data_IF_695303273993
#
_entry.id   IF_695303273993
#
_cell.length_a   1.000
_cell.length_b   1.000
_cell.length_c   1.000
_cell.angle_alpha   90.00
_cell.angle_beta   90.00
_cell.angle_gamma   90.00
#
_symmetry.space_group_name_H-M   'P 1'
#
loop_
_entity.id
_entity.type
_entity.pdbx_description
1 polymer ?
#
# COMPACT_ATOMS: atom_id res chain seq x y z
N UNK A 1 65.51 72.10 0.89
CA UNK A 1 63.45 72.23 -0.22
C UNK A 1 63.42 71.08 -1.24
N UNK A 2 65.01 70.90 -1.76
CA UNK A 2 64.69 69.94 -3.17
C UNK A 2 64.98 68.16 -2.98
N UNK A 3 65.33 68.11 -1.91
CA UNK A 3 65.48 66.29 -1.34
C UNK A 3 63.85 65.54 -0.95
N UNK A 4 63.69 66.62 -0.64
CA UNK A 4 62.11 66.14 0.25
C UNK A 4 60.75 65.24 -1.45
N UNK A 5 60.61 66.48 -2.48
CA UNK A 5 59.93 65.97 -3.65
C UNK A 5 60.82 64.93 -4.56
N UNK A 6 62.32 65.07 -4.56
CA UNK A 6 62.64 63.55 -5.46
C UNK A 6 62.12 62.03 -4.48
N UNK A 7 62.54 62.22 -2.80
CA UNK A 7 61.77 60.81 -2.60
C UNK A 7 60.62 60.49 -2.30
N UNK A 8 60.04 61.19 -2.64
CA UNK A 8 58.25 61.18 -2.49
C UNK A 8 57.74 60.94 -4.00
N UNK A 9 58.17 61.22 -4.85
CA UNK A 9 58.20 61.05 -6.39
C UNK A 9 58.44 59.63 -6.50
N UNK A 10 60.19 59.07 -6.34
CA UNK A 10 60.41 57.53 -6.11
C UNK A 10 59.54 56.65 -5.46
N UNK A 11 58.66 57.23 -4.57
CA UNK A 11 58.20 56.33 -3.43
C UNK A 11 57.00 56.30 -4.16
N UNK A 12 56.07 56.94 -5.05
CA UNK A 12 55.19 56.64 -5.89
C UNK A 12 55.20 56.12 -6.59
N UNK A 13 56.08 55.76 -7.57
CA UNK A 13 56.99 55.22 -8.90
C UNK A 13 57.04 53.64 -8.70
N UNK A 14 57.78 53.59 -7.39
CA UNK A 14 57.73 52.18 -7.16
C UNK A 14 56.51 51.43 -5.85
N UNK A 15 55.98 52.26 -5.62
CA UNK A 15 54.38 51.60 -5.13
C UNK A 15 53.90 51.79 -6.20
N UNK A 16 53.70 52.04 -7.06
CA UNK A 16 53.10 51.66 -8.48
C UNK A 16 53.21 50.44 -9.33
N UNK A 17 54.82 50.01 -9.03
CA UNK A 17 55.15 48.76 -9.57
C UNK A 17 55.29 47.53 -8.89
N UNK A 18 55.45 47.67 -7.76
CA UNK A 18 55.24 46.59 -6.67
C UNK A 18 53.76 46.34 -5.78
N UNK A 19 52.91 47.17 -5.94
CA UNK A 19 52.50 47.30 -4.97
C UNK A 19 50.62 47.83 -5.99
N UNK A 20 49.20 46.81 -5.48
CA UNK A 20 48.39 47.82 -7.54
C UNK A 20 48.33 48.88 -6.48
N UNK A 21 49.14 50.11 -6.77
CA UNK A 21 48.61 51.32 -5.87
C UNK A 21 47.23 51.78 -6.22
N UNK A 22 46.20 52.27 -5.65
CA UNK A 22 44.56 52.23 -6.29
C UNK A 22 44.92 54.06 -6.74
N UNK A 23 44.57 53.86 -7.86
CA UNK A 23 43.68 54.95 -8.66
C UNK A 23 42.57 55.77 -7.76
N UNK A 24 42.59 56.44 -6.80
CA UNK A 24 41.35 56.87 -6.24
C UNK A 24 40.53 57.87 -7.16
N UNK A 25 39.89 57.78 -7.36
CA UNK A 25 39.08 58.59 -8.25
C UNK A 25 39.03 60.20 -6.80
N UNK A 26 39.48 60.87 -6.97
CA UNK A 26 39.16 61.92 -5.35
C UNK A 26 39.84 61.29 -4.03
N UNK A 27 39.32 62.21 -3.25
CA UNK A 27 39.51 61.89 -1.71
C UNK A 27 38.49 60.75 -1.18
N UNK A 28 39.04 60.62 -0.40
CA UNK A 28 38.16 59.38 0.24
C UNK A 28 36.74 60.09 0.80
N UNK A 29 35.65 59.07 0.94
CA UNK A 29 34.35 59.78 1.38
C UNK A 29 33.93 58.24 1.65
N UNK A 30 32.93 58.34 2.62
CA UNK A 30 31.61 57.59 2.81
C UNK A 30 30.42 58.14 2.42
N UNK A 31 29.83 57.44 1.89
CA UNK A 31 28.33 57.20 0.99
C UNK A 31 27.45 55.97 2.10
N UNK A 32 26.18 56.63 2.48
CA UNK A 32 25.07 55.63 2.48
C UNK A 32 24.50 55.57 1.78
N UNK A 33 23.87 54.19 1.57
CA UNK A 33 22.97 53.42 0.05
C UNK A 33 21.40 54.46 0.85
N UNK A 34 20.66 54.96 -0.46
CA UNK A 34 19.57 54.94 -0.11
C UNK A 34 18.58 53.85 -0.24
N UNK A 35 19.06 52.80 -0.73
CA UNK A 35 18.71 51.26 -1.12
C UNK A 35 18.86 50.23 -0.09
N UNK A 36 17.77 49.50 0.59
CA UNK A 36 18.39 48.70 1.32
C UNK A 36 18.33 47.41 0.72
N UNK A 37 19.16 45.98 1.08
CA UNK A 37 19.17 44.98 0.65
C UNK A 37 18.98 43.89 1.09
N UNK A 38 18.17 42.83 0.63
CA UNK A 38 17.53 41.32 0.89
C UNK A 38 18.72 40.38 0.84
N UNK A 39 18.96 39.76 1.93
CA UNK A 39 20.01 38.34 1.63
C UNK A 39 19.15 37.32 1.54
N UNK A 40 19.59 36.23 1.19
CA UNK A 40 19.03 34.95 0.90
C UNK A 40 18.44 34.37 1.58
N UNK A 41 18.44 34.90 3.19
CA UNK A 41 17.82 33.97 4.48
C UNK A 41 17.16 35.48 4.96
N UNK A 42 16.10 36.51 4.00
CA UNK A 42 15.45 37.44 4.04
C UNK A 42 15.67 38.79 5.00
N UNK A 43 16.91 38.64 5.68
CA UNK A 43 17.29 39.72 6.41
C UNK A 43 17.58 41.00 5.48
N UNK A 44 17.07 41.99 6.09
CA UNK A 44 17.14 42.88 5.31
C UNK A 44 18.35 43.79 5.78
N UNK A 45 19.64 44.64 5.10
CA UNK A 45 20.74 45.20 5.26
C UNK A 45 20.55 46.62 4.89
N UNK A 46 20.98 47.89 5.40
CA UNK A 46 21.41 49.15 5.47
C UNK A 46 23.31 49.31 4.25
N UNK A 47 23.31 49.17 3.43
CA UNK A 47 24.99 49.45 2.78
C UNK A 47 25.46 50.92 2.87
N UNK A 48 26.94 50.88 3.45
CA UNK A 48 27.69 52.08 3.17
C UNK A 48 28.58 51.57 2.39
N UNK A 49 29.19 52.60 1.59
CA UNK A 49 30.06 52.48 0.64
C UNK A 49 31.38 53.76 0.95
N UNK A 50 32.80 52.61 1.14
CA UNK A 50 33.87 54.06 1.16
C UNK A 50 34.72 54.12 -0.15
N UNK A 51 35.26 54.88 -0.18
CA UNK A 51 35.93 54.98 -1.17
C UNK A 51 35.32 54.83 -3.44
N UNK A 52 36.59 55.06 -3.84
CA UNK A 52 36.04 54.81 -5.43
C UNK A 52 37.63 54.55 -5.87
N UNK A 53 37.54 52.99 -6.06
CA UNK A 53 38.92 52.66 -6.21
C UNK A 53 39.08 51.99 -7.48
N UNK A 54 40.13 52.11 -8.55
CA UNK A 54 39.98 51.08 -9.74
C UNK A 54 41.02 50.60 -9.51
N UNK A 55 41.06 49.46 -9.12
CA UNK A 55 42.23 47.73 -9.17
C UNK A 55 41.94 47.05 -10.54
N UNK A 56 42.94 46.15 -10.52
CA UNK A 56 43.42 45.74 -11.92
C UNK A 56 42.66 44.41 -11.31
N UNK A 57 42.92 43.84 -10.43
CA UNK A 57 42.46 42.44 -9.40
C UNK A 57 42.00 42.81 -7.92
N UNK A 58 41.34 41.87 -7.25
CA UNK A 58 40.90 42.10 -6.14
C UNK A 58 42.04 42.69 -4.94
N UNK A 59 40.97 43.79 -4.25
CA UNK A 59 42.54 44.34 -3.46
C UNK A 59 43.02 43.78 -2.65
N UNK A 60 44.61 43.84 -2.17
CA UNK A 60 45.50 43.10 -1.34
C UNK A 60 45.09 43.62 0.07
N UNK A 61 43.99 43.94 0.32
CA UNK A 61 43.96 44.22 1.56
C UNK A 61 42.40 44.22 2.23
N UNK A 62 41.93 44.49 3.02
CA UNK A 62 40.25 44.81 3.57
C UNK A 62 40.27 46.25 4.33
N UNK A 63 39.40 46.72 4.09
CA UNK A 63 38.93 47.80 5.03
C UNK A 63 38.67 47.87 6.20
N UNK A 64 39.29 48.85 6.83
CA UNK A 64 39.35 49.01 8.65
C UNK A 64 37.46 49.65 8.79
N UNK A 65 36.64 49.33 9.24
CA UNK A 65 35.82 50.27 9.59
C UNK A 65 35.71 50.30 10.99
N UNK A 66 35.52 51.03 12.16
CA UNK A 66 35.58 51.76 13.42
C UNK A 66 33.74 52.17 13.37
N UNK A 67 33.14 51.59 13.82
CA UNK A 67 31.78 51.31 14.12
C UNK A 67 31.10 52.57 15.63
N UNK A 68 30.01 52.98 15.78
CA UNK A 68 29.84 53.75 16.75
C UNK A 68 30.15 53.46 18.49
N UNK A 69 30.29 52.01 18.25
CA UNK A 69 30.74 51.27 19.08
C UNK A 69 32.29 50.93 19.70
N UNK A 70 32.80 51.96 19.17
CA UNK A 70 34.04 52.27 19.04
C UNK A 70 35.15 51.02 18.62
N UNK A 71 34.08 49.81 17.97
CA UNK A 71 34.82 48.78 17.70
C UNK A 71 35.69 48.60 16.59
N UNK A 72 36.37 48.12 16.14
CA UNK A 72 36.68 47.93 14.48
C UNK A 72 36.13 46.90 14.03
N UNK A 73 35.63 46.67 12.91
CA UNK A 73 35.37 46.02 12.04
C UNK A 73 36.18 45.56 10.91
N UNK A 74 36.74 44.71 10.57
CA UNK A 74 37.66 44.04 9.29
C UNK A 74 36.60 43.63 8.36
N UNK A 75 35.35 43.15 8.40
CA UNK A 75 34.29 42.66 7.31
C UNK A 75 34.22 43.17 6.08
N UNK A 76 34.94 43.66 5.53
CA UNK A 76 34.47 44.63 4.75
C UNK A 76 34.55 43.83 3.03
N UNK A 77 33.82 43.80 2.25
CA UNK A 77 33.21 43.47 0.70
C UNK A 77 33.74 44.76 -0.23
N UNK A 78 34.47 43.91 -1.18
CA UNK A 78 35.37 45.19 -2.06
C UNK A 78 34.15 44.47 -3.48
N UNK A 79 33.41 45.62 -3.66
CA UNK A 79 32.41 45.46 -5.29
C UNK A 79 32.21 46.77 -5.80
N UNK A 80 32.64 46.68 -7.40
CA UNK A 80 31.99 48.35 -7.90
C UNK A 80 32.38 48.94 -7.71
N UNK A 81 34.19 48.89 -7.21
CA UNK A 81 35.17 50.11 -7.01
C UNK A 81 34.84 50.93 -5.47
N UNK A 82 34.03 50.37 -4.51
CA UNK A 82 34.04 50.75 -3.14
C UNK A 82 33.84 49.31 -1.78
N UNK A 83 34.75 49.73 -0.42
CA UNK A 83 34.67 49.04 0.22
C UNK A 83 32.93 48.98 1.07
N UNK A 84 32.32 48.00 1.47
CA UNK A 84 30.97 47.95 1.86
C UNK A 84 31.14 47.26 3.03
N UNK A 85 29.95 48.10 3.92
CA UNK A 85 30.02 47.64 4.84
C UNK A 85 28.25 47.56 5.26
N UNK A 86 27.89 46.16 5.50
CA UNK A 86 26.47 46.27 5.29
C UNK A 86 25.61 46.37 6.95
N UNK A 87 24.74 46.93 7.43
CA UNK A 87 24.51 47.62 8.82
C UNK A 87 23.11 46.66 8.84
N UNK A 88 22.77 45.24 9.21
CA UNK A 88 21.35 44.60 9.95
C UNK A 88 20.79 45.28 10.76
N UNK A 89 19.70 45.33 11.02
CA UNK A 89 18.82 45.84 12.23
C UNK A 89 19.21 45.10 13.81
N UNK A 90 19.69 45.63 14.77
CA UNK A 90 19.58 47.17 15.09
C UNK A 90 21.09 47.86 14.36
N UNK A 91 20.75 48.84 13.81
CA UNK A 91 21.84 49.42 13.42
C UNK A 91 21.98 50.90 14.61
N UNK A 92 23.15 50.75 14.35
CA UNK A 92 23.61 52.01 15.56
C UNK A 92 23.92 53.25 15.19
N UNK A 93 23.29 54.60 15.64
CA UNK A 93 23.55 55.68 15.52
C UNK A 93 24.94 56.17 15.88
N UNK A 94 25.23 56.81 14.53
CA UNK A 94 26.58 57.22 15.27
C UNK A 94 27.78 57.67 13.94
N UNK A 95 29.07 57.69 14.05
CA UNK A 95 29.98 58.25 13.40
C UNK A 95 30.30 56.43 12.74
N UNK A 96 30.35 56.17 11.42
CA UNK A 96 31.00 55.14 10.79
C UNK A 96 32.32 55.58 9.89
N UNK A 97 33.40 55.29 10.42
CA UNK A 97 34.84 55.59 9.66
C UNK A 97 35.47 54.47 9.07
N UNK A 98 35.44 54.62 7.67
CA UNK A 98 35.92 53.81 7.03
C UNK A 98 37.71 53.80 6.69
N UNK A 99 38.77 53.64 7.22
CA UNK A 99 40.25 53.37 7.57
C UNK A 99 41.22 52.66 6.86
N UNK A 100 42.49 53.08 6.34
CA UNK A 100 43.13 51.78 4.85
C UNK A 100 44.21 52.16 5.91
N UNK A 101 44.17 50.50 6.20
CA UNK A 101 45.30 49.22 7.16
C UNK A 101 46.86 50.68 6.96
N UNK A 102 47.53 50.72 7.90
CA UNK A 102 48.98 51.27 8.07
C UNK A 102 49.77 49.99 7.45
N UNK A 103 49.80 48.80 7.64
CA UNK A 103 50.51 47.76 6.83
C UNK A 103 49.59 47.34 5.38
N UNK A 104 49.17 48.27 4.67
CA UNK A 104 48.76 48.32 3.24
C UNK A 104 50.58 48.94 2.84
N UNK A 105 50.60 48.70 1.69
CA UNK A 105 51.79 49.10 0.85
C UNK A 105 51.65 50.66 0.07
N UNK A 106 50.10 51.20 0.59
CA UNK A 106 49.68 52.40 0.11
C UNK A 106 49.71 53.18 1.44
N UNK A 107 50.51 52.96 2.76
CA UNK A 107 50.72 53.77 3.43
C UNK A 107 51.87 54.73 3.93
N UNK A 108 52.70 54.53 2.87
CA UNK A 108 53.95 54.88 2.63
C UNK A 108 54.23 56.15 1.47
N UNK A 109 53.15 56.56 0.64
CA UNK A 109 53.02 57.41 -0.17
C UNK A 109 52.05 58.64 -0.27
N UNK A 110 51.53 58.48 0.89
CA UNK A 110 49.86 59.04 1.46
C UNK A 110 50.76 60.16 2.50
N UNK A 111 50.65 61.54 2.29
CA UNK A 111 51.07 62.53 3.16
C UNK A 111 50.62 62.16 4.60
N UNK A 112 51.39 62.84 5.83
CA UNK A 112 50.87 62.78 7.20
C UNK A 112 49.75 64.04 7.56
N UNK A 113 49.06 64.46 6.67
CA UNK A 113 47.96 65.36 7.11
C UNK A 113 46.58 63.93 6.71
N UNK A 114 46.31 63.71 8.06
CA UNK A 114 45.36 63.06 8.47
C UNK A 114 43.92 63.04 7.36
N UNK A 115 43.75 63.86 6.52
CA UNK A 115 42.27 64.22 5.78
C UNK A 115 42.40 62.83 4.58
N UNK A 116 43.43 62.41 3.84
CA UNK A 116 43.51 61.69 2.89
C UNK A 116 43.47 59.67 3.33
N UNK A 117 43.48 59.34 4.51
CA UNK A 117 43.60 58.00 4.83
C UNK A 117 42.12 57.17 5.90
N UNK A 118 41.48 58.44 5.71
CA UNK A 118 40.08 57.88 6.88
C UNK A 118 38.83 58.96 6.39
N UNK A 119 37.85 58.78 6.23
CA UNK A 119 36.68 59.52 6.02
C UNK A 119 35.65 58.74 6.72
N UNK A 120 34.74 59.55 7.28
CA UNK A 120 33.74 59.30 8.21
C UNK A 120 32.03 60.26 7.69
N UNK A 121 31.00 59.37 8.15
CA UNK A 121 29.71 59.58 7.62
C UNK A 121 28.69 59.23 9.11
N UNK A 122 28.07 60.28 9.68
CA UNK A 122 27.07 60.33 10.70
C UNK A 122 25.80 59.17 9.99
N UNK A 123 25.55 58.05 10.70
CA UNK A 123 24.71 57.74 10.49
C UNK A 123 23.70 57.74 10.99
N UNK A 124 22.16 58.40 10.62
CA UNK A 124 21.20 58.59 12.25
C UNK A 124 20.53 57.06 12.18
N UNK A 125 20.36 56.74 13.21
CA UNK A 125 19.69 55.43 13.90
C UNK A 125 17.85 55.72 13.49
N UNK A 126 17.53 56.54 13.69
CA UNK A 126 15.90 57.04 13.34
C UNK A 126 15.92 56.78 11.60
N UNK A 127 16.52 57.26 11.21
CA UNK A 127 16.25 57.18 9.66
C UNK A 127 16.65 55.77 9.11
N UNK A 128 18.00 55.34 9.53
CA UNK A 128 18.22 53.91 9.08
C UNK A 128 17.47 52.66 9.39
N UNK A 129 16.80 52.81 10.87
CA UNK A 129 15.80 51.68 11.36
C UNK A 129 14.47 52.00 10.32
N UNK A 130 14.26 53.19 10.46
CA UNK A 130 12.92 53.78 9.19
C UNK A 130 13.07 53.06 7.72
N UNK A 131 14.17 53.49 7.08
CA UNK A 131 14.32 52.66 5.98
C UNK A 131 14.54 51.36 6.09
N UNK A 132 14.73 50.45 6.88
CA UNK A 132 14.94 48.98 7.11
C UNK A 132 13.55 48.45 7.50
N UNK A 133 12.49 49.20 8.54
CA UNK A 133 11.36 48.90 8.48
C UNK A 133 10.04 49.08 7.64
N UNK A 134 10.41 49.75 7.12
CA UNK A 134 9.45 50.06 5.68
C UNK A 134 9.51 49.41 4.24
N UNK A 135 11.09 49.20 4.10
CA UNK A 135 11.72 47.58 3.47
C UNK A 135 10.67 46.34 3.15
N UNK A 136 10.97 46.34 5.21
CA UNK A 136 10.47 45.15 5.60
C UNK A 136 9.08 44.80 5.47
N UNK A 137 8.31 46.22 5.92
CA UNK A 137 7.47 46.23 5.51
C UNK A 137 6.03 46.16 4.32
N UNK A 138 6.94 46.74 3.25
CA UNK A 138 6.36 46.09 1.77
C UNK A 138 6.72 45.03 1.23
N UNK A 139 7.75 44.68 2.20
CA UNK A 139 7.84 42.79 1.53
C UNK A 139 7.17 42.03 2.04
N UNK A 140 6.57 42.45 3.54
CA UNK A 140 5.30 41.36 4.23
C UNK A 140 4.04 41.99 3.08
N UNK A 141 4.12 43.20 3.19
CA UNK A 141 2.56 43.22 2.32
C UNK A 141 2.11 42.55 1.04
N UNK A 142 3.68 42.56 0.12
CA UNK A 142 3.71 41.46 -0.74
C UNK A 142 3.78 40.24 -0.98
N UNK A 143 4.24 39.59 0.25
CA UNK A 143 4.12 38.11 0.77
C UNK A 143 2.28 38.01 1.04
N UNK A 144 2.05 38.76 1.99
CA UNK A 144 0.60 38.86 2.22
C UNK A 144 -0.47 38.91 1.06
N UNK A 145 -0.58 39.56 0.12
CA UNK A 145 -1.17 39.41 -1.03
C UNK A 145 -0.91 38.51 -1.72
N UNK A 146 0.27 37.63 -2.09
CA UNK A 146 0.57 36.33 -2.26
C UNK A 146 -0.15 35.06 -1.74
N UNK A 147 0.27 35.22 -0.46
CA UNK A 147 -0.58 34.24 0.36
C UNK A 147 -2.15 33.95 0.07
N UNK A 148 -2.98 35.36 0.05
CA UNK A 148 -4.31 35.80 -0.10
C UNK A 148 -4.78 35.07 -1.64
N UNK A 149 -3.94 35.47 -2.35
CA UNK A 149 -4.16 35.11 -3.94
C UNK A 149 -4.38 33.25 -3.79
N UNK A 150 -3.01 33.01 -2.89
CA UNK A 150 -2.64 30.84 -3.28
C UNK A 150 -4.38 30.91 -2.09
N UNK A 151 -4.26 31.13 -1.07
CA UNK A 151 -5.81 30.87 -0.45
C UNK A 151 -6.55 31.23 -1.09
N UNK A 152 -7.15 32.07 -1.77
CA UNK A 152 -7.94 31.88 -2.35
C UNK A 152 -7.98 30.81 -3.74
N UNK A 153 -7.32 30.62 -4.09
CA UNK A 153 -6.77 29.12 -5.43
C UNK A 153 -6.95 28.09 -4.51
N UNK A 154 -6.75 27.97 -3.97
CA UNK A 154 -6.73 26.59 -2.84
C UNK A 154 -8.00 26.24 -2.10
N UNK A 155 -9.20 27.90 -1.94
CA UNK A 155 -10.61 27.08 -1.25
C UNK A 155 -11.40 27.04 -2.57
N UNK A 156 -11.35 27.56 -3.67
CA UNK A 156 -11.76 27.24 -5.22
C UNK A 156 -11.17 25.68 -5.62
N UNK A 157 -10.35 25.41 -5.48
CA UNK A 157 -10.05 23.79 -6.13
C UNK A 157 -10.22 22.90 -4.54
N UNK A 158 -10.38 23.39 -3.74
CA UNK A 158 -11.31 22.35 -2.36
C UNK A 158 -12.80 21.91 -2.60
N UNK A 159 -13.07 23.37 -3.27
CA UNK A 159 -14.99 23.62 -3.60
C UNK A 159 -15.08 22.73 -4.59
N UNK A 160 -14.34 22.55 -5.39
CA UNK A 160 -14.23 21.74 -6.53
C UNK A 160 -14.22 20.22 -6.56
N UNK A 161 -13.31 20.11 -5.63
CA UNK A 161 -12.59 18.55 -4.92
C UNK A 161 -13.82 18.22 -4.49
N UNK A 162 -14.74 19.00 -3.49
CA UNK A 162 -15.64 18.72 -2.83
C UNK A 162 -16.86 18.40 -3.43
N UNK A 163 -16.85 18.92 -4.64
CA UNK A 163 -17.79 18.93 -5.68
C UNK A 163 -17.92 17.63 -6.10
N UNK A 164 -16.69 17.34 -6.99
CA UNK A 164 -16.43 15.80 -7.29
C UNK A 164 -16.73 14.30 -6.88
N UNK A 165 -16.07 14.29 -5.55
CA UNK A 165 -16.29 13.68 -4.27
C UNK A 165 -17.86 13.11 -4.05
N UNK A 166 -18.26 14.10 -3.85
CA UNK A 166 -20.29 13.94 -3.73
C UNK A 166 -20.52 13.40 -5.31
N UNK A 167 -20.50 13.73 -6.09
CA UNK A 167 -20.65 13.17 -7.50
C UNK A 167 -20.68 11.12 -7.70
N UNK A 168 -19.03 11.40 -6.91
CA UNK A 168 -18.30 10.15 -7.63
C UNK A 168 -19.39 9.06 -6.24
N UNK A 169 -19.51 9.53 -4.60
CA UNK A 169 -20.35 9.16 -3.93
C UNK A 169 -21.89 8.81 -4.56
N UNK A 170 -22.50 9.65 -5.07
CA UNK A 170 -23.62 9.15 -5.99
C UNK A 170 -23.58 7.90 -6.62
N UNK A 171 -22.76 8.56 -7.91
CA UNK A 171 -22.35 7.15 -8.68
C UNK A 171 -21.96 5.72 -8.51
N UNK A 172 -21.48 5.83 -7.24
CA UNK A 172 -21.43 4.34 -6.17
C UNK A 172 -22.22 3.90 -5.47
N UNK A 173 -22.70 5.00 -4.98
CA UNK A 173 -24.21 4.25 -4.32
C UNK A 173 -25.42 3.45 -5.29
N UNK A 174 -25.66 4.43 -6.91
CA UNK A 174 -26.49 4.20 -7.57
C UNK A 174 -25.88 2.63 -7.92
N UNK A 175 -24.62 2.57 -8.31
CA UNK A 175 -24.12 1.74 -8.63
C UNK A 175 -24.17 0.26 -7.79
N UNK A 176 -24.06 0.25 -6.68
CA UNK A 176 -24.33 -0.58 -5.43
C UNK A 176 -25.82 -1.18 -5.49
N UNK A 177 -26.59 -0.45 -5.72
CA UNK A 177 -28.21 -0.87 -5.54
C UNK A 177 -28.53 -1.37 -6.63
N UNK A 178 -27.77 -1.40 -7.93
CA UNK A 178 -28.19 -1.92 -9.52
C UNK A 178 -26.92 -3.57 -8.92
N UNK A 179 -25.97 -3.34 -8.15
CA UNK A 179 -25.41 -4.62 -8.09
C UNK A 179 -26.13 -5.50 -7.33
N UNK A 180 -26.72 -4.63 -6.34
CA UNK A 180 -27.56 -5.80 -5.18
C UNK A 180 -28.74 -6.34 -5.43
N UNK A 181 -29.49 -5.34 -6.79
CA UNK A 181 -30.67 -6.13 -7.32
C UNK A 181 -30.57 -7.26 -8.17
N UNK A 182 -29.32 -6.99 -8.77
CA UNK A 182 -28.52 -8.47 -9.87
C UNK A 182 -28.21 -9.68 -8.68
N UNK A 183 -27.28 -9.53 -7.41
CA UNK A 183 -26.84 -10.13 -6.46
C UNK A 183 -28.18 -11.08 -6.16
N UNK A 184 -29.38 -10.48 -5.80
CA UNK A 184 -30.63 -11.07 -5.64
C UNK A 184 -31.65 -11.88 -6.16
N UNK A 185 -31.34 -11.74 -7.58
CA UNK A 185 -31.89 -12.83 -8.43
C UNK A 185 -30.68 -14.07 -8.90
N UNK A 186 -29.66 -13.64 -8.37
CA UNK A 186 -28.80 -14.74 -8.56
C UNK A 186 -28.40 -15.83 -7.15
N UNK A 187 -28.78 -15.43 -6.17
CA UNK A 187 -29.33 -16.02 -4.86
C UNK A 187 -30.33 -17.18 -5.07
N UNK A 188 -31.37 -17.07 -5.66
CA UNK A 188 -32.05 -17.86 -5.57
C UNK A 188 -32.00 -19.44 -6.81
N UNK A 189 -31.10 -18.42 -8.17
CA UNK A 189 -30.41 -19.22 -9.21
C UNK A 189 -29.70 -20.63 -8.89
N UNK A 190 -29.04 -20.31 -8.03
CA UNK A 190 -27.80 -20.76 -7.22
C UNK A 190 -28.53 -21.76 -6.28
N UNK A 191 -29.36 -21.58 -5.90
CA UNK A 191 -30.33 -22.71 -4.90
C UNK A 191 -30.94 -23.35 -6.04
N UNK A 192 -31.72 -22.96 -6.87
CA UNK A 192 -32.20 -24.15 -7.56
C UNK A 192 -31.60 -24.78 -8.38
N UNK A 193 -30.39 -24.79 -8.87
CA UNK A 193 -29.57 -25.06 -9.61
C UNK A 193 -28.62 -26.74 -8.63
N UNK A 194 -28.14 -26.20 -7.42
CA UNK A 194 -28.08 -26.93 -5.82
C UNK A 194 -29.22 -27.75 -6.34
N UNK A 195 -30.50 -27.71 -6.00
CA UNK A 195 -31.37 -28.51 -5.59
C UNK A 195 -31.42 -29.37 -6.80
N UNK A 196 -31.99 -28.97 -8.08
CA UNK A 196 -31.93 -29.63 -9.71
C UNK A 196 -30.60 -30.51 -10.10
N UNK A 197 -29.74 -30.26 -9.38
CA UNK A 197 -27.76 -31.31 -9.29
C UNK A 197 -27.92 -32.24 -9.00
N UNK A 198 -28.57 -32.84 -7.53
CA UNK A 198 -28.45 -33.67 -6.98
C UNK A 198 -28.75 -34.68 -6.87
N UNK A 199 -29.81 -35.15 -8.22
CA UNK A 199 -30.68 -36.03 -7.85
C UNK A 199 -29.61 -37.35 -8.28
N UNK A 200 -29.28 -38.36 -7.09
CA UNK A 200 -28.80 -39.59 -7.03
C UNK A 200 -29.70 -40.40 -7.01
N UNK A 201 -29.78 -41.71 -7.78
CA UNK A 201 -30.65 -42.47 -7.23
C UNK A 201 -30.49 -43.97 -8.27
N UNK A 202 -29.80 -44.98 -7.68
CA UNK A 202 -29.86 -45.93 -8.49
C UNK A 202 -30.49 -47.39 -8.23
N UNK A 203 -30.78 -48.12 -9.13
CA UNK A 203 -31.80 -49.76 -9.41
C UNK A 203 -30.81 -50.85 -10.00
N UNK A 204 -30.41 -51.91 -9.05
CA UNK A 204 -29.66 -53.08 -10.26
C UNK A 204 -30.28 -54.66 -9.59
N UNK A 205 -30.72 -54.78 -10.58
CA UNK A 205 -31.16 -56.59 -10.51
C UNK A 205 -30.15 -57.37 -10.88
N UNK A 206 -30.61 -58.75 -10.68
CA UNK A 206 -29.92 -59.73 -11.11
C UNK A 206 -28.33 -60.09 -10.99
N UNK A 207 -27.84 -61.04 -10.13
CA UNK A 207 -26.74 -61.34 -10.80
C UNK A 207 -25.54 -61.39 -11.67
N UNK A 208 -24.38 -60.95 -11.86
CA UNK A 208 -23.79 -60.40 -13.13
C UNK A 208 -23.23 -62.32 -13.62
N UNK A 209 -22.68 -62.76 -12.40
CA UNK A 209 -21.93 -64.29 -13.15
C UNK A 209 -21.80 -65.25 -12.38
N UNK A 210 -21.74 -64.86 -10.46
CA UNK A 210 -21.70 -66.24 -9.70
C UNK A 210 -22.54 -65.87 -8.54
N UNK A 211 -23.36 -67.07 -8.45
CA UNK A 211 -24.53 -66.82 -7.70
C UNK A 211 -24.62 -67.69 -6.37
N UNK A 212 -23.22 -68.62 -6.57
CA UNK A 212 -23.35 -69.74 -5.61
C UNK A 212 -21.81 -69.48 -4.69
N UNK A 213 -21.44 -68.45 -3.98
CA UNK A 213 -19.85 -68.06 -3.16
C UNK A 213 -19.71 -69.62 -2.78
N UNK A 214 -18.00 -70.13 -3.78
CA UNK A 214 -17.87 -71.16 -2.96
C UNK A 214 -16.58 -70.86 -2.00
N UNK A 215 -16.21 -70.04 -1.94
CA UNK A 215 -15.15 -69.46 -0.95
C UNK A 215 -15.43 -68.47 -0.31
N UNK A 216 -14.86 -67.92 1.13
CA UNK A 216 -15.33 -66.71 1.70
C UNK A 216 -16.70 -66.04 1.34
N UNK A 217 -16.91 -64.68 1.86
CA UNK A 217 -17.77 -63.36 2.00
C UNK A 217 -17.99 -62.88 0.43
N UNK A 218 -18.36 -63.42 -0.61
CA UNK A 218 -18.26 -62.36 -2.19
C UNK A 218 -19.44 -60.86 -2.10
N UNK A 219 -18.27 -60.01 -2.41
CA UNK A 219 -19.72 -58.91 -3.01
C UNK A 219 -20.67 -59.54 -4.10
N UNK A 220 -21.92 -59.03 -3.83
CA UNK A 220 -22.60 -59.73 -5.09
C UNK A 220 -22.52 -58.22 -5.97
N UNK A 221 -22.34 -58.57 -7.46
CA UNK A 221 -22.49 -57.64 -8.80
C UNK A 221 -23.64 -57.77 -9.25
N UNK A 222 -24.20 -56.90 -9.45
CA UNK A 222 -25.66 -56.60 -10.03
C UNK A 222 -25.57 -56.53 -11.61
N UNK A 223 -26.18 -56.64 -12.51
CA UNK A 223 -25.71 -56.13 -14.13
C UNK A 223 -26.77 -55.53 -14.90
N UNK A 224 -28.05 -55.53 -14.11
CA UNK A 224 -29.27 -55.06 -14.99
C UNK A 224 -29.21 -53.95 -14.02
N UNK A 225 -29.11 -52.50 -14.51
CA UNK A 225 -29.07 -51.52 -14.55
C UNK A 225 -30.39 -50.83 -15.08
N UNK A 226 -31.43 -50.55 -14.05
CA UNK A 226 -32.54 -49.53 -14.86
C UNK A 226 -32.80 -48.35 -14.62
N UNK A 227 -31.87 -47.91 -13.17
CA UNK A 227 -31.40 -46.34 -12.97
C UNK A 227 -29.93 -46.39 -12.56
N UNK A 228 -28.94 -45.24 -13.05
CA UNK A 228 -28.38 -44.77 -12.21
C UNK A 228 -28.06 -43.45 -12.40
N UNK A 229 -28.66 -42.42 -11.78
CA UNK A 229 -28.86 -41.05 -11.88
C UNK A 229 -27.38 -40.78 -11.02
N UNK A 230 -26.45 -40.03 -11.39
CA UNK A 230 -24.99 -39.49 -10.87
C UNK A 230 -24.39 -40.92 -11.05
N UNK A 231 -24.43 -41.75 -11.62
CA UNK A 231 -23.64 -43.25 -12.35
C UNK A 231 -23.05 -43.32 -11.50
N UNK A 232 -23.21 -43.40 -10.04
CA UNK A 232 -22.88 -43.74 -8.80
C UNK A 232 -22.69 -45.53 -8.20
N UNK A 233 -23.15 -46.21 -9.18
CA UNK A 233 -22.98 -47.54 -9.14
C UNK A 233 -22.48 -48.60 -10.32
N UNK A 234 -21.49 -48.95 -9.83
CA UNK A 234 -20.47 -49.79 -11.07
C UNK A 234 -21.05 -51.25 -11.13
N UNK A 235 -21.39 -51.72 -11.75
CA UNK A 235 -21.64 -52.96 -12.30
C UNK A 235 -20.65 -54.49 -12.74
N UNK A 236 -18.84 -53.63 -12.65
CA UNK A 236 -17.63 -54.37 -12.56
C UNK A 236 -17.35 -54.63 -10.76
N UNK A 237 -17.92 -53.89 -10.26
CA UNK A 237 -17.53 -54.26 -8.80
C UNK A 237 -18.43 -54.47 -7.95
N UNK A 238 -19.06 -54.08 -8.42
CA UNK A 238 -20.63 -54.09 -7.38
C UNK A 238 -21.01 -52.88 -6.25
N UNK A 239 -20.30 -52.21 -6.50
CA UNK A 239 -20.34 -50.86 -5.68
C UNK A 239 -21.47 -49.64 -5.71
N UNK A 240 -21.74 -49.21 -5.25
CA UNK A 240 -21.82 -47.57 -4.89
C UNK A 240 -21.24 -46.82 -4.55
N UNK A 241 -20.71 -45.81 -4.91
CA UNK A 241 -19.84 -44.77 -4.89
C UNK A 241 -20.24 -43.53 -4.52
N UNK A 242 -20.26 -42.85 -2.73
CA UNK A 242 -20.96 -41.88 -2.76
C UNK A 242 -20.31 -40.40 -3.24
N UNK A 243 -21.31 -39.62 -4.43
CA UNK A 243 -20.67 -38.67 -4.77
C UNK A 243 -20.55 -37.57 -3.94
N UNK A 244 -21.57 -37.05 -3.12
CA UNK A 244 -21.34 -35.99 -2.03
C UNK A 244 -22.03 -36.82 -0.91
N UNK A 245 -21.00 -35.67 -0.03
CA UNK A 245 -21.25 -36.31 1.85
C UNK A 245 -23.44 -35.94 1.93
N UNK A 246 -23.99 -36.47 2.74
CA UNK A 246 -25.20 -36.63 2.88
C UNK A 246 -25.96 -37.89 3.18
N UNK A 247 -27.33 -37.71 3.56
CA UNK A 247 -27.82 -39.17 4.00
C UNK A 247 -28.46 -39.65 2.95
N UNK A 248 -28.28 -40.86 3.06
CA UNK A 248 -28.59 -41.86 1.59
C UNK A 248 -29.84 -43.23 2.29
N UNK A 249 -30.49 -43.36 1.30
CA UNK A 249 -30.82 -44.53 1.76
C UNK A 249 -30.82 -45.78 1.00
N UNK A 250 -30.62 -47.12 1.21
CA UNK A 250 -30.18 -48.33 0.82
C UNK A 250 -31.39 -49.32 0.93
N UNK A 251 -31.86 -49.99 0.14
CA UNK A 251 -32.17 -51.43 0.17
C UNK A 251 -31.79 -52.55 -0.88
N UNK A 252 -31.79 -53.85 -0.31
CA UNK A 252 -30.95 -54.90 -0.69
C UNK A 252 -31.94 -55.62 -0.85
N UNK A 253 -32.47 -56.94 -1.41
CA UNK A 253 -33.34 -58.10 -1.37
C UNK A 253 -32.37 -59.44 -2.04
N UNK A 254 -32.61 -60.22 -1.71
CA UNK A 254 -31.81 -61.47 -2.30
C UNK A 254 -32.68 -62.71 -1.52
N UNK A 255 -32.41 -63.84 -1.99
CA UNK A 255 -33.03 -65.14 -1.54
C UNK A 255 -32.51 -66.07 -1.82
N UNK A 256 -32.57 -67.37 -2.18
CA UNK A 256 -32.39 -68.74 -2.38
C UNK A 256 -33.54 -69.73 -2.84
N UNK A 257 -33.31 -70.51 -4.05
CA UNK A 257 -34.23 -71.56 -3.65
C UNK A 257 -33.85 -73.11 -3.70
N UNK A 258 -32.40 -73.00 -2.37
CA UNK A 258 -31.90 -74.13 -1.91
C UNK A 258 -32.78 -74.53 -0.49
N UNK A 259 -33.46 -76.00 -0.96
CA UNK A 259 -33.73 -76.47 -0.32
C UNK A 259 -32.95 -76.66 1.17
N UNK A 260 -33.28 -76.14 2.66
CA UNK A 260 -32.93 -76.20 3.94
C UNK A 260 -31.68 -75.50 3.74
N UNK A 261 -30.98 -74.35 2.90
CA UNK A 261 -30.39 -73.52 2.91
C UNK A 261 -30.57 -72.18 3.29
N UNK A 262 -30.02 -70.93 4.19
CA UNK A 262 -30.28 -69.92 4.15
C UNK A 262 -29.30 -69.11 3.56
N UNK A 263 -30.10 -68.09 3.36
CA UNK A 263 -29.18 -67.01 2.04
C UNK A 263 -29.02 -66.14 3.02
N UNK A 264 -27.84 -66.35 3.46
CA UNK A 264 -27.17 -64.55 4.33
C UNK A 264 -26.42 -64.00 3.66
N UNK A 265 -26.97 -62.69 3.96
CA UNK A 265 -26.27 -61.47 3.15
C UNK A 265 -25.99 -60.11 4.03
N UNK A 266 -25.10 -59.26 3.98
CA UNK A 266 -25.36 -58.12 4.49
C UNK A 266 -25.30 -56.89 3.79
N UNK A 267 -25.76 -55.91 4.24
CA UNK A 267 -25.74 -54.41 3.61
C UNK A 267 -24.12 -53.64 4.38
N UNK A 268 -23.42 -53.59 3.53
CA UNK A 268 -22.04 -53.38 4.18
C UNK A 268 -21.97 -51.60 3.46
N UNK A 269 -21.39 -50.48 4.29
CA UNK A 269 -20.56 -49.34 4.40
C UNK A 269 -19.32 -49.70 4.39
N UNK A 270 -18.15 -49.00 3.79
CA UNK A 270 -16.61 -49.32 4.15
C UNK A 270 -16.15 -50.61 5.00
N UNK A 271 -16.66 -51.49 4.49
CA UNK A 271 -16.59 -53.11 4.87
C UNK A 271 -17.58 -53.12 6.81
N UNK A 272 -18.00 -52.20 6.99
CA UNK A 272 -18.85 -52.30 8.14
C UNK A 272 -20.17 -52.29 7.77
N UNK A 273 -20.65 -53.78 8.69
CA UNK A 273 -22.01 -54.13 8.39
C UNK A 273 -23.51 -52.98 8.51
N UNK A 274 -24.16 -52.87 7.99
CA UNK A 274 -25.02 -51.37 8.40
C UNK A 274 -26.40 -52.76 8.47
N UNK A 275 -26.64 -53.21 7.46
CA UNK A 275 -27.84 -54.58 8.30
C UNK A 275 -27.45 -55.96 7.58
N UNK A 276 -28.17 -56.40 8.28
CA UNK A 276 -27.97 -58.30 8.47
C UNK A 276 -29.16 -58.58 7.88
N UNK A 277 -29.35 -59.83 6.37
CA UNK A 277 -30.60 -60.63 6.92
C UNK A 277 -30.15 -61.81 6.84
N UNK A 278 -31.11 -62.85 6.90
CA UNK A 278 -31.40 -64.05 6.44
C UNK A 278 -32.51 -64.48 6.04
N UNK A 279 -32.34 -65.61 4.95
CA UNK A 279 -33.49 -66.06 4.54
C UNK A 279 -34.05 -67.06 5.36
N UNK A 280 -35.44 -68.18 5.69
CA UNK A 280 -35.27 -69.59 6.44
C UNK A 280 -35.61 -70.46 5.68
N UNK A 281 -35.28 -71.00 4.77
CA UNK A 281 -35.88 -71.96 4.05
C UNK A 281 -36.31 -73.26 4.43
N UNK A 282 -37.51 -73.62 5.07
CA UNK A 282 -37.52 -74.95 5.44
C UNK A 282 -37.74 -75.63 3.96
N UNK A 283 -37.46 -77.07 3.67
CA UNK A 283 -37.26 -77.67 2.41
C UNK A 283 -38.09 -77.64 2.00
N UNK A 284 -39.58 -77.66 2.43
CA UNK A 284 -41.02 -77.86 1.96
C UNK A 284 -41.86 -76.13 1.04
N UNK A 285 -40.54 -75.15 1.55
CA UNK A 285 -40.98 -73.82 0.54
C UNK A 285 -40.18 -73.75 -0.60
N UNK A 286 -41.14 -73.35 -1.63
CA UNK A 286 -40.23 -72.89 -2.75
C UNK A 286 -39.68 -71.37 -2.22
N UNK A 287 -38.31 -71.21 -2.22
CA UNK A 287 -38.07 -69.71 -2.47
C UNK A 287 -38.19 -68.80 -1.75
N UNK A 288 -37.57 -68.26 -0.72
CA UNK A 288 -37.58 -67.08 0.07
C UNK A 288 -36.97 -66.41 0.07
N UNK A 289 -37.35 -65.21 -0.16
CA UNK A 289 -36.72 -63.95 -0.61
C UNK A 289 -36.58 -62.80 0.94
N UNK A 290 -35.27 -62.26 1.65
CA UNK A 290 -35.46 -61.39 2.53
C UNK A 290 -35.14 -60.23 2.32
N UNK A 291 -34.94 -59.06 2.61
CA UNK A 291 -34.31 -57.56 2.28
C UNK A 291 -33.85 -57.03 3.61
N UNK A 292 -32.50 -56.48 3.41
CA UNK A 292 -31.74 -55.62 4.40
C UNK A 292 -31.94 -54.10 3.76
N UNK A 293 -32.10 -53.22 4.58
CA UNK A 293 -32.15 -51.44 4.37
C UNK A 293 -31.45 -50.48 5.81
N UNK A 294 -31.17 -49.51 4.88
CA UNK A 294 -30.94 -49.34 6.26
C UNK A 294 -30.96 -47.16 5.72
N UNK A 295 -30.90 -46.38 6.23
CA UNK A 295 -30.65 -44.77 6.41
C UNK A 295 -29.28 -44.61 6.83
N UNK A 296 -28.36 -44.13 6.37
CA UNK A 296 -27.13 -43.84 6.42
C UNK A 296 -26.76 -42.78 5.96
N UNK A 297 -25.42 -41.78 6.89
CA UNK A 297 -25.16 -40.20 6.84
C UNK A 297 -23.75 -41.31 6.16
N UNK A 298 -23.18 -40.86 4.62
CA UNK A 298 -21.98 -40.77 4.09
C UNK A 298 -20.80 -39.74 3.87
N UNK A 299 -19.99 -39.66 3.89
CA UNK A 299 -18.66 -39.18 3.47
C UNK A 299 -18.69 -39.42 1.67
N UNK A 300 -17.82 -38.53 1.03
CA UNK A 300 -17.58 -38.31 -0.22
C UNK A 300 -16.17 -39.60 -0.52
N UNK A 301 -16.63 -40.00 -1.46
CA UNK A 301 -15.92 -41.80 -1.77
C UNK A 301 -16.41 -43.03 -1.27
N UNK A 302 -17.47 -42.75 0.06
CA UNK A 302 -17.51 -43.72 0.78
C UNK A 302 -18.26 -44.89 -0.06
N UNK A 303 -17.77 -46.42 -0.40
CA UNK A 303 -18.76 -47.36 -0.85
C UNK A 303 -19.90 -48.24 -0.19
N UNK A 304 -20.44 -48.37 -1.04
CA UNK A 304 -22.12 -49.17 -0.27
C UNK A 304 -22.50 -50.05 -0.94
N UNK A 305 -22.01 -51.59 -0.65
CA UNK A 305 -22.11 -52.27 -1.21
C UNK A 305 -22.79 -53.63 -1.01
N UNK A 306 -23.40 -54.71 -1.09
CA UNK A 306 -24.14 -55.88 -0.88
C UNK A 306 -22.84 -57.31 -0.68
N UNK A 307 -23.24 -58.17 0.18
CA UNK A 307 -22.46 -59.17 0.16
C UNK A 307 -22.97 -60.28 1.04
N UNK A 308 -22.48 -61.27 -0.08
CA UNK A 308 -23.25 -62.70 0.57
C UNK A 308 -21.91 -63.54 1.61
N UNK A 309 -23.19 -63.70 2.78
CA UNK A 309 -22.50 -64.09 3.66
C UNK A 309 -22.45 -65.56 4.22
N UNK A 310 -23.53 -66.48 3.45
CA UNK A 310 -23.12 -68.08 3.17
C UNK A 310 -22.32 -68.15 2.23
N UNK A 311 -22.12 -69.44 2.04
CA UNK A 311 -21.25 -70.04 1.31
C UNK A 311 -21.60 -71.61 1.05
N UNK A 312 -21.49 -71.88 -0.31
CA UNK A 312 -22.61 -73.02 -1.08
C UNK A 312 -23.72 -72.76 -0.96
N UNK A 313 -24.54 -71.82 -1.37
CA UNK A 313 -25.74 -71.26 -1.25
C UNK A 313 -25.85 -71.18 -2.57
N UNK A 314 -26.92 -70.91 -3.51
CA UNK A 314 -27.26 -70.84 -4.92
C UNK A 314 -28.10 -69.63 -4.60
N UNK A 315 -27.64 -68.02 -4.51
CA UNK A 315 -28.69 -67.39 -4.73
C UNK A 315 -29.32 -67.16 -5.88
N UNK A 316 -30.50 -66.98 -5.38
CA UNK A 316 -31.56 -66.43 -6.67
C UNK A 316 -31.73 -65.11 -7.28
N UNK A 317 -30.59 -64.98 -8.72
CA UNK A 317 -30.15 -63.88 -9.27
C UNK A 317 -31.54 -62.92 -9.81
N UNK A 318 -33.03 -63.85 -10.36
CA UNK A 318 -33.67 -62.72 -10.53
C UNK A 318 -34.42 -62.07 -9.42
N UNK A 319 -34.35 -62.51 -8.48
CA UNK A 319 -35.37 -62.22 -7.17
C UNK A 319 -34.05 -60.92 -6.67
N UNK A 320 -32.54 -60.64 -6.95
CA UNK A 320 -31.69 -60.05 -5.95
C UNK A 320 -32.08 -59.04 -7.19
N UNK A 321 -32.21 -57.68 -5.82
CA UNK A 321 -32.11 -56.39 -5.96
C UNK A 321 -31.41 -55.38 -4.99
N UNK A 322 -30.32 -54.39 -5.82
CA UNK A 322 -29.97 -53.04 -4.47
C UNK A 322 -30.49 -52.11 -5.32
N UNK A 323 -30.59 -51.25 -4.43
CA UNK A 323 -31.54 -49.86 -4.58
C UNK A 323 -30.70 -48.67 -3.40
N UNK A 324 -30.74 -47.48 -3.99
CA UNK A 324 -30.48 -46.46 -3.48
C UNK A 324 -30.89 -45.37 -3.95
N UNK A 325 -30.55 -44.21 -3.32
CA UNK A 325 -30.42 -42.18 -3.10
C UNK A 325 -30.33 -41.98 -2.30
N UNK A 326 -29.84 -40.38 -2.84
CA UNK A 326 -29.65 -39.31 -1.84
C UNK A 326 -31.20 -39.07 -1.41
N UNK A 327 -31.39 -38.84 0.23
CA UNK A 327 -32.11 -37.87 0.64
C UNK A 327 -31.94 -36.65 0.74
N UNK A 328 -31.59 -36.12 1.43
CA UNK A 328 -30.70 -35.09 1.23
C UNK A 328 -28.77 -34.30 1.52
N UNK A 329 -28.43 -33.24 0.33
CA UNK A 329 -27.20 -33.62 0.61
C UNK A 329 -26.58 -32.50 1.67
N UNK A 330 -25.49 -32.59 2.46
CA UNK A 330 -24.85 -31.75 3.35
C UNK A 330 -24.90 -30.70 3.22
N UNK A 331 -25.66 -29.32 3.48
CA UNK A 331 -25.50 -27.96 3.84
C UNK A 331 -23.62 -27.51 3.01
N UNK A 332 -23.31 -26.99 1.63
CA UNK A 332 -21.91 -26.57 1.69
C UNK A 332 -21.19 -25.92 3.01
N UNK A 333 -20.37 -26.22 3.69
CA UNK A 333 -20.02 -25.67 4.71
C UNK A 333 -20.61 -25.92 6.22
N UNK A 334 -21.53 -27.00 6.46
CA UNK A 334 -21.54 -27.67 7.81
C UNK A 334 -20.83 -27.96 8.72
N UNK A 335 -19.42 -26.87 9.72
CA UNK A 335 -19.59 -27.84 11.05
C UNK A 335 -20.73 -28.10 11.66
N UNK A 336 -21.68 -28.09 11.61
CA UNK A 336 -22.94 -28.42 12.60
C UNK A 336 -23.39 -29.54 12.79
N UNK A 337 -22.54 -29.96 13.79
CA UNK A 337 -22.74 -31.38 14.82
C UNK A 337 -24.41 -30.95 14.95
N UNK A 338 -24.85 -32.13 14.17
CA UNK A 338 -26.63 -32.28 15.38
C UNK A 338 -26.43 -32.91 16.43
N UNK A 339 -26.09 -32.96 17.14
CA UNK A 339 -26.15 -33.41 18.53
C UNK A 339 -27.63 -34.56 18.21
N UNK A 340 -27.53 -35.93 17.89
CA UNK A 340 -29.09 -36.77 18.44
C UNK A 340 -28.78 -37.01 19.98
N UNK A 341 -30.08 -36.38 20.39
CA UNK A 341 -30.63 -36.86 21.40
C UNK A 341 -31.24 -38.40 22.14
N UNK A 342 -30.29 -38.76 21.88
CA UNK A 342 -30.70 -40.71 22.36
C UNK A 342 -29.90 -41.08 23.20
#
# INVERSE_FOLDING_TARGET
>A
MTTSLTVQLLCLILAAFFCDLPATHGALHVIQSDVVMQDQDGHWSLELRCGNFAFLDYPAFDMEWQVPSERTVIESRYKNGHFTLRLSAPVEGGNYTCRIPTNSCDAHCLQENGDLRQASLHVDDVEARLMLLEAQQAALEQDHDVIKDEHTQLRESNASLTTYVLDLEKRTKATLVSLSSRVSVIEPVIVLNNLTGHHIAFHATHLKNDTTPHSGHITMKLSNVLTNQGGCYNTSTGFFMTPFPGTYFFAATTGSYDPNRNADFALIVEGIIIAYSTTRNPGNVEGQVATAHGIVHLKHSQKVFIRAMSQNVDFFSEATSFSGFLLYPDPPNSTAIFPWPG
#
